data_IF_771258579175
#
_entry.id   IF_771258579175
#
_cell.length_a   1.000
_cell.length_b   1.000
_cell.length_c   1.000
_cell.angle_alpha   90.00
_cell.angle_beta   90.00
_cell.angle_gamma   90.00
#
_symmetry.space_group_name_H-M   'P 1'
#
loop_
_entity.id
_entity.type
_entity.pdbx_description
1 polymer ?
#
# COMPACT_ATOMS: atom_id res chain seq x y z
N UNK A 1 8.74 -3.10 -26.73
CA UNK A 1 8.36 -1.86 -26.39
C UNK A 1 6.98 -2.80 -25.88
N UNK A 2 6.75 -2.29 -24.51
CA UNK A 2 5.58 -2.53 -23.35
C UNK A 2 4.86 -1.25 -22.79
N UNK A 3 4.32 -0.63 -23.30
CA UNK A 3 3.91 0.83 -22.34
C UNK A 3 2.40 1.06 -22.13
N UNK A 4 1.40 -0.11 -23.48
CA UNK A 4 0.39 0.66 -23.33
C UNK A 4 -0.61 -0.14 -22.42
N UNK A 5 -0.22 -1.46 -21.89
CA UNK A 5 -1.13 -1.99 -21.24
C UNK A 5 -1.20 -1.06 -19.59
N UNK A 6 -0.18 -0.54 -19.14
CA UNK A 6 -0.83 -0.10 -17.86
C UNK A 6 -1.83 1.12 -17.92
N UNK A 7 -2.48 1.48 -19.13
CA UNK A 7 -3.21 3.03 -19.17
C UNK A 7 -4.70 2.39 -19.76
N UNK A 8 -5.29 1.29 -20.05
CA UNK A 8 -6.83 0.24 -20.00
C UNK A 8 -7.20 0.36 -19.13
N UNK A 9 -6.87 0.06 -17.47
CA UNK A 9 -7.86 -0.28 -16.33
C UNK A 9 -8.38 1.10 -15.59
N UNK A 10 -8.54 2.05 -16.52
CA UNK A 10 -8.87 3.32 -15.61
C UNK A 10 -10.45 3.52 -15.70
N UNK A 11 -11.22 2.58 -16.79
CA UNK A 11 -12.60 3.26 -17.03
C UNK A 11 -13.47 2.20 -16.04
N UNK A 12 -13.47 1.59 -15.48
CA UNK A 12 -14.56 0.35 -14.42
C UNK A 12 -14.34 0.11 -13.43
N UNK A 13 -14.33 1.45 -12.19
CA UNK A 13 -14.06 1.80 -11.25
C UNK A 13 -15.10 2.34 -10.58
N UNK A 14 -16.11 2.57 -9.28
CA UNK A 14 -16.93 3.05 -8.23
C UNK A 14 -15.78 3.99 -8.25
N UNK A 15 -16.58 5.04 -7.42
CA UNK A 15 -16.00 6.08 -7.16
C UNK A 15 -15.00 5.76 -5.55
N UNK A 16 -15.32 4.47 -5.51
CA UNK A 16 -14.41 4.48 -4.01
C UNK A 16 -13.52 3.67 -4.28
N UNK A 17 -13.43 3.15 -5.75
CA UNK A 17 -11.95 2.26 -5.66
C UNK A 17 -10.86 3.59 -6.49
N UNK A 18 -11.21 4.49 -6.87
CA UNK A 18 -10.25 5.61 -7.41
C UNK A 18 -9.84 6.52 -6.26
N UNK A 19 -9.97 6.46 -5.28
CA UNK A 19 -9.78 7.52 -4.24
C UNK A 19 -8.52 6.27 -3.27
N UNK A 20 -8.85 5.02 -2.89
CA UNK A 20 -7.74 3.92 -3.06
C UNK A 20 -6.42 3.74 -3.49
N UNK A 21 -7.31 3.68 -5.30
CA UNK A 21 -5.85 3.35 -6.14
C UNK A 21 -4.84 4.70 -6.13
N UNK A 22 -5.32 5.68 -6.07
CA UNK A 22 -5.00 7.29 -5.83
C UNK A 22 -3.92 6.72 -4.69
N UNK A 23 -4.68 6.68 -3.37
CA UNK A 23 -3.87 7.12 -2.27
C UNK A 23 -2.71 6.07 -2.10
N UNK A 24 -2.85 5.03 -2.66
CA UNK A 24 -1.57 3.93 -3.11
C UNK A 24 -0.59 4.04 -3.73
N UNK A 25 -0.97 4.92 -4.78
CA UNK A 25 0.18 5.17 -6.12
C UNK A 25 1.04 6.37 -5.11
N UNK A 26 0.49 6.99 -4.67
CA UNK A 26 0.76 8.19 -3.29
C UNK A 26 1.96 7.75 -2.59
N UNK A 27 1.64 6.77 -2.33
CA UNK A 27 2.38 5.80 -1.22
C UNK A 27 3.78 5.13 -1.35
N UNK A 28 3.12 4.71 -2.58
CA UNK A 28 4.11 3.91 -2.98
C UNK A 28 5.78 5.34 -3.67
N UNK A 29 4.47 6.54 -4.57
CA UNK A 29 5.89 7.28 -4.92
C UNK A 29 6.56 8.02 -3.76
N UNK A 30 5.74 8.31 -2.81
CA UNK A 30 6.38 9.02 -1.15
C UNK A 30 7.52 7.91 -1.03
N UNK A 31 7.36 6.62 -0.44
CA UNK A 31 8.30 5.35 -0.20
C UNK A 31 9.53 5.47 -1.29
N UNK A 32 9.41 5.56 -2.85
CA UNK A 32 10.67 5.38 -3.68
C UNK A 32 11.53 6.88 -3.50
N UNK A 33 10.52 7.90 -3.15
CA UNK A 33 10.92 9.39 -3.23
C UNK A 33 12.44 9.62 -1.97
N UNK A 34 11.59 8.92 -0.92
CA UNK A 34 12.42 8.68 0.68
C UNK A 34 13.26 7.66 0.33
N UNK A 35 13.59 6.83 -0.02
CA UNK A 35 14.41 6.02 -0.25
C UNK A 35 15.04 6.25 -1.01
N UNK A 36 15.29 6.95 -1.98
CA UNK A 36 16.30 7.40 -2.95
C UNK A 36 17.06 8.34 -2.59
N UNK A 37 16.22 9.60 -1.33
CA UNK A 37 16.70 10.24 -0.58
C UNK A 37 17.91 9.86 0.91
N UNK A 38 17.41 8.44 0.94
CA UNK A 38 18.08 8.45 2.46
C UNK A 38 19.46 7.66 1.25
N UNK A 39 19.33 6.75 0.44
CA UNK A 39 20.84 6.65 -0.36
C UNK A 39 21.93 7.73 -0.33
N UNK A 40 21.33 8.75 -1.08
CA UNK A 40 22.00 10.12 -1.49
C UNK A 40 22.92 10.51 -0.11
N UNK A 41 22.71 10.19 1.07
CA UNK A 41 22.94 10.65 2.37
C UNK A 41 23.24 11.96 2.85
N UNK A 42 22.93 12.96 1.53
CA UNK A 42 23.45 14.33 2.01
C UNK A 42 22.43 15.06 2.38
N UNK A 43 21.35 14.73 2.84
CA UNK A 43 20.00 15.69 3.29
C UNK A 43 19.16 15.01 4.58
N UNK A 44 19.59 14.58 5.94
CA UNK A 44 18.91 13.67 6.60
C UNK A 44 17.34 14.37 7.03
N UNK A 45 17.34 15.81 6.82
CA UNK A 45 16.03 16.84 7.11
C UNK A 45 15.26 16.46 5.75
N UNK A 46 15.66 16.34 4.95
CA UNK A 46 15.11 16.14 3.46
C UNK A 46 14.49 14.93 3.94
N UNK A 47 15.27 14.00 4.09
CA UNK A 47 14.83 12.20 4.64
C UNK A 47 13.82 12.03 5.73
N UNK A 48 13.99 12.75 6.75
CA UNK A 48 12.97 12.80 7.45
C UNK A 48 11.73 13.62 7.23
N UNK A 49 11.84 14.57 6.55
CA UNK A 49 10.25 15.21 6.08
C UNK A 49 9.73 14.63 5.33
N UNK A 50 10.54 13.43 3.74
CA UNK A 50 9.75 13.08 3.47
C UNK A 50 9.10 11.57 3.69
N UNK A 51 10.24 10.77 4.85
CA UNK A 51 9.55 9.67 5.63
C UNK A 51 8.06 9.93 6.55
N UNK A 52 7.85 11.36 7.06
CA UNK A 52 7.25 11.65 8.01
C UNK A 52 5.60 12.07 6.70
N UNK A 53 5.95 12.75 5.25
CA UNK A 53 4.65 12.53 4.31
C UNK A 53 4.08 10.93 4.00
N UNK A 54 5.72 9.95 3.99
CA UNK A 54 5.18 8.59 3.96
C UNK A 54 4.31 8.18 4.83
N UNK A 55 4.67 8.14 6.11
CA UNK A 55 4.00 7.72 6.98
C UNK A 55 2.57 7.92 7.47
N UNK A 56 2.15 9.56 7.21
CA UNK A 56 0.86 9.83 7.32
C UNK A 56 0.19 9.61 6.42
N UNK A 57 0.50 9.08 5.09
CA UNK A 57 -0.04 8.38 3.58
C UNK A 57 -0.14 6.80 4.03
N UNK A 58 0.58 6.53 4.88
CA UNK A 58 0.64 4.83 5.04
C UNK A 58 -0.42 4.48 6.12
N UNK A 59 -0.78 5.29 7.27
CA UNK A 59 -1.75 5.25 7.81
C UNK A 59 -3.28 5.40 7.06
N UNK A 60 -3.19 6.41 6.55
CA UNK A 60 -4.64 6.98 5.63
C UNK A 60 -4.61 5.62 4.42
N UNK A 61 -3.78 5.53 3.50
CA UNK A 61 -3.84 4.21 2.90
C UNK A 61 -4.75 2.71 3.57
N UNK A 62 -4.09 2.24 4.78
CA UNK A 62 -4.44 1.39 5.50
C UNK A 62 -5.92 1.64 6.21
N UNK A 63 -5.69 2.60 6.63
CA UNK A 63 -7.21 3.09 6.68
C UNK A 63 -8.57 3.00 5.90
N UNK A 64 -8.45 3.34 4.26
CA UNK A 64 -9.07 3.11 3.25
C UNK A 64 -8.97 1.89 3.19
N UNK A 65 -8.03 0.87 3.45
CA UNK A 65 -8.22 -0.52 2.48
C UNK A 65 -8.83 -1.26 3.35
N UNK A 66 -8.63 -1.35 4.51
CA UNK A 66 -9.52 -1.98 5.46
C UNK A 66 -10.56 -1.81 5.74
N UNK A 67 -11.00 -0.40 5.52
CA UNK A 67 -12.42 0.05 5.43
C UNK A 67 -13.47 -0.69 4.50
N UNK A 68 -12.44 -1.08 3.23
CA UNK A 68 -12.93 -1.64 2.23
C UNK A 68 -12.82 -3.38 2.15
N UNK A 69 -11.86 -3.65 2.93
CA UNK A 69 -11.60 -5.34 3.13
C UNK A 69 -13.06 -5.47 4.04
N UNK A 70 -13.60 -4.59 5.03
CA UNK A 70 -14.06 -4.37 6.26
C UNK A 70 -15.63 -4.96 4.87
N UNK A 71 -15.58 -4.21 3.74
CA UNK A 71 -16.85 -3.68 2.95
C UNK A 71 -16.86 -5.12 2.16
N UNK A 72 -16.04 -5.85 2.31
CA UNK A 72 -15.91 -7.12 0.92
C UNK A 72 -16.13 -8.05 2.05
N UNK A 73 -16.55 -9.51 0.81
CA UNK A 73 -16.47 -10.87 1.33
C UNK A 73 -14.92 -11.09 1.38
N UNK A 74 -14.06 -10.35 1.44
CA UNK A 74 -12.69 -10.87 0.78
C UNK A 74 -11.86 -11.59 2.20
N UNK A 75 -11.75 -12.59 2.07
CA UNK A 75 -10.99 -13.95 2.82
C UNK A 75 -9.53 -13.36 3.23
N UNK A 76 -8.84 -12.21 2.63
CA UNK A 76 -7.05 -11.97 3.03
C UNK A 76 -7.43 -11.03 4.55
N UNK A 77 -8.76 -10.10 4.68
CA UNK A 77 -8.96 -9.42 5.26
C UNK A 77 -8.01 -9.26 6.67
N UNK A 78 -8.46 -10.64 7.56
CA UNK A 78 -7.51 -11.18 8.76
C UNK A 78 -5.92 -11.04 8.68
N UNK A 79 -5.26 -11.45 7.50
CA UNK A 79 -4.17 -11.19 7.12
C UNK A 79 -2.94 -10.00 6.81
N UNK A 80 -4.29 -9.29 5.81
CA UNK A 80 -3.90 -8.20 5.68
C UNK A 80 -3.87 -7.01 6.74
N UNK A 81 -4.81 -7.46 7.49
CA UNK A 81 -4.81 -6.54 8.87
C UNK A 81 -3.69 -6.55 9.90
N UNK A 82 -3.59 -7.81 9.69
CA UNK A 82 -2.47 -8.09 10.36
C UNK A 82 -0.96 -7.38 9.70
N UNK A 83 -0.61 -7.71 8.84
CA UNK A 83 0.54 -6.78 7.97
C UNK A 83 0.48 -5.55 7.91
N UNK A 84 -0.58 -4.97 8.50
CA UNK A 84 -0.71 -3.05 8.80
C UNK A 84 -0.24 -3.02 10.26
N UNK A 85 -0.72 -3.98 11.17
CA UNK A 85 -0.42 -3.40 12.01
C UNK A 85 1.07 -3.59 12.63
N UNK A 86 1.73 -4.99 11.95
CA UNK A 86 3.24 -5.32 12.16
C UNK A 86 4.08 -4.10 11.05
N UNK A 87 3.17 -3.32 10.21
CA UNK A 87 4.19 -2.48 9.97
C UNK A 87 3.95 -0.75 10.48
N UNK A 88 2.89 -0.33 11.26
CA UNK A 88 2.62 0.21 12.17
C UNK A 88 3.71 0.52 13.14
N UNK A 89 3.89 -0.87 13.79
CA UNK A 89 4.68 -1.02 15.04
C UNK A 89 6.25 -0.90 14.72
N UNK A 90 6.53 -1.02 13.57
CA UNK A 90 7.90 -0.64 12.67
C UNK A 90 8.35 0.64 12.64
N UNK A 91 7.02 1.32 12.26
CA UNK A 91 6.90 2.70 12.19
C UNK A 91 7.10 3.71 13.54
N UNK A 92 6.57 2.92 14.63
CA UNK A 92 6.56 3.51 16.06
C UNK A 92 7.90 3.58 16.65
N UNK A 93 8.32 2.11 16.18
CA UNK A 93 9.60 1.75 16.88
C UNK A 93 10.66 2.59 16.35
N UNK A 94 10.91 3.14 15.30
CA UNK A 94 11.67 3.51 14.54
C UNK A 94 11.54 5.62 14.46
N UNK A 95 10.29 5.76 14.64
CA UNK A 95 10.25 7.33 15.62
C UNK A 95 10.75 7.21 16.46
N UNK A 96 10.43 6.17 17.60
CA UNK A 96 11.02 6.32 19.07
C UNK A 96 12.35 6.57 18.96
N UNK A 97 13.19 5.51 18.29
CA UNK A 97 14.73 6.04 18.25
C UNK A 97 14.96 6.79 17.20
N UNK A 98 14.48 7.59 16.84
CA UNK A 98 15.13 8.91 15.94
C UNK A 98 14.40 9.99 17.09
N UNK A 99 13.94 10.20 17.92
CA UNK A 99 13.04 10.37 19.04
C UNK A 99 14.56 11.05 20.33
N UNK A 100 15.04 9.53 20.11
CA UNK A 100 15.96 9.37 21.35
C UNK A 100 17.73 9.85 21.00
N UNK A 101 17.64 10.57 19.45
CA UNK A 101 19.34 10.91 19.01
C UNK A 101 20.01 9.40 19.10
N UNK A 102 19.57 8.26 19.42
CA UNK A 102 20.43 7.15 19.47
C UNK A 102 20.68 6.77 17.82
N UNK A 103 20.26 7.76 16.48
CA UNK A 103 19.99 6.88 15.39
C UNK A 103 20.47 7.56 14.31
N UNK A 104 21.60 7.19 13.55
CA UNK A 104 21.64 7.85 11.97
C UNK A 104 20.43 7.24 10.72
N UNK A 105 19.34 8.54 11.14
CA UNK A 105 17.53 7.91 10.29
C UNK A 105 17.84 7.29 8.84
N UNK A 106 18.59 7.71 7.82
CA UNK A 106 18.78 7.29 6.70
C UNK A 106 18.84 5.82 6.66
N UNK A 107 19.99 5.17 7.33
CA UNK A 107 19.96 3.71 6.97
C UNK A 107 18.94 2.90 7.59
N UNK A 108 18.04 3.42 8.50
CA UNK A 108 17.08 2.68 9.07
C UNK A 108 16.19 3.14 8.33
N UNK A 109 15.76 4.38 7.97
CA UNK A 109 14.38 4.17 6.67
C UNK A 109 14.77 3.43 5.86
N UNK A 110 15.81 3.59 4.96
CA UNK A 110 16.45 2.74 3.91
C UNK A 110 15.70 1.14 4.30
N UNK A 111 15.80 0.59 5.12
CA UNK A 111 16.14 -0.52 5.52
C UNK A 111 14.62 -0.82 5.85
N UNK A 112 14.16 -0.28 6.33
CA UNK A 112 12.14 -0.22 6.39
C UNK A 112 11.35 -0.17 5.35
N UNK A 113 12.31 0.83 4.49
CA UNK A 113 11.53 1.31 3.36
C UNK A 113 11.74 -0.51 2.32
N UNK A 114 12.88 -0.50 1.84
CA UNK A 114 13.34 -1.52 0.93
C UNK A 114 13.07 -3.17 1.65
N UNK A 115 13.03 -3.51 3.13
CA UNK A 115 12.65 -4.56 3.54
C UNK A 115 11.06 -5.18 3.69
N UNK A 116 10.35 -3.77 4.06
CA UNK A 116 8.99 -3.74 4.49
C UNK A 116 7.97 -3.48 3.70
N UNK A 117 7.93 -2.09 3.94
CA UNK A 117 6.88 -1.26 3.30
C UNK A 117 6.85 -1.27 1.76
N UNK A 118 7.87 -1.20 0.72
CA UNK A 118 8.00 -1.49 -1.20
C UNK A 118 7.51 -2.84 -1.37
N UNK A 119 8.08 -3.82 -0.61
CA UNK A 119 7.60 -5.14 -1.17
C UNK A 119 5.90 -5.88 -0.66
N UNK A 120 5.24 -4.75 0.71
CA UNK A 120 4.27 -5.20 0.59
C UNK A 120 3.04 -4.24 -0.20
N UNK A 121 3.79 -2.96 -0.42
CA UNK A 121 3.09 -2.12 -1.49
C UNK A 121 2.84 -2.99 -2.94
N UNK A 122 4.12 -3.73 -2.99
CA UNK A 122 4.48 -3.92 -4.44
C UNK A 122 3.66 -5.58 -4.94
N UNK A 123 3.39 -6.13 -3.40
CA UNK A 123 2.71 -7.66 -3.42
C UNK A 123 1.00 -7.51 -3.08
N UNK A 124 1.22 -7.38 -1.61
CA UNK A 124 -0.24 -7.52 -0.85
C UNK A 124 -1.13 -5.98 -1.59
N UNK A 125 -0.95 -4.70 -1.31
CA UNK A 125 -1.76 -3.94 -1.88
C UNK A 125 -2.00 -3.73 -3.56
N UNK A 126 -1.33 -4.21 -3.81
CA UNK A 126 -1.86 -4.15 -5.26
C UNK A 126 -1.92 -5.94 -5.69
N UNK A 127 -2.03 -6.86 -5.12
CA UNK A 127 -3.21 -7.74 -4.82
C UNK A 127 -4.60 -7.36 -4.71
N UNK A 128 -4.63 -6.77 -3.74
CA UNK A 128 -5.77 -6.11 -3.50
C UNK A 128 -6.52 -4.96 -4.13
N UNK A 129 -5.85 -4.46 -4.97
CA UNK A 129 -6.50 -3.25 -6.03
C UNK A 129 -6.64 -4.05 -7.63
N UNK A 130 -5.97 -5.26 -7.37
CA UNK A 130 -6.49 -6.34 -8.34
C UNK A 130 -7.42 -6.67 -8.45
N UNK A 131 -8.25 -7.43 -7.29
CA UNK A 131 -9.12 -7.82 -6.58
C UNK A 131 -10.55 -7.01 -7.08
N UNK A 132 -10.17 -6.02 -6.37
CA UNK A 132 -11.09 -4.61 -6.08
C UNK A 132 -11.25 -4.06 -7.92
N UNK A 133 -10.35 -4.60 -8.62
CA UNK A 133 -10.78 -3.67 -10.59
C UNK A 133 -11.57 -5.02 -10.99
N UNK A 134 -11.37 -6.48 -10.55
CA UNK A 134 -12.08 -7.53 -11.53
C UNK A 134 -13.03 -8.54 -10.81
N UNK A 135 -13.39 -8.05 -9.25
CA UNK A 135 -14.17 -9.17 -9.17
C UNK A 135 -13.31 -9.88 -7.93
N UNK A 136 -14.02 -10.55 -7.01
CA UNK A 136 -13.39 -12.15 -6.58
C UNK A 136 -13.19 -12.81 -7.22
N UNK A 137 -12.79 -13.77 -8.44
CA UNK A 137 -13.10 -15.34 -8.81
C UNK A 137 -14.22 -15.63 -8.64
N UNK A 138 -14.96 -15.50 -7.06
CA UNK A 138 -15.94 -16.28 -6.75
C UNK A 138 -17.81 -16.11 -7.19
N UNK A 139 -17.31 -14.88 -7.91
CA UNK A 139 -19.03 -14.35 -8.78
C UNK A 139 -18.72 -15.27 -9.90
N UNK A 140 -18.16 -16.33 -10.52
CA UNK A 140 -18.32 -16.78 -11.27
C UNK A 140 -19.27 -18.23 -11.54
N UNK A 141 -19.91 -18.29 -10.00
CA UNK A 141 -20.81 -19.57 -10.23
C UNK A 141 -21.94 -18.98 -9.80
N UNK A 142 -23.26 -18.33 -10.58
CA UNK A 142 -24.72 -18.51 -11.31
C UNK A 142 -25.31 -18.50 -12.10
N UNK A 143 -24.80 -19.38 -13.41
CA UNK A 143 -25.59 -19.12 -14.16
C UNK A 143 -26.31 -20.45 -14.32
N UNK A 144 -27.01 -20.50 -13.45
CA UNK A 144 -28.40 -21.80 -13.59
C UNK A 144 -28.87 -21.87 -15.10
N UNK A 145 -28.53 -22.90 -15.67
CA UNK A 145 -29.54 -23.21 -17.01
C UNK A 145 -30.57 -23.00 -16.90
N UNK A 146 -31.09 -21.91 -18.09
CA UNK A 146 -32.50 -21.90 -17.98
C UNK A 146 -33.75 -23.24 -18.19
N UNK A 147 -34.40 -23.78 -17.53
CA UNK A 147 -34.89 -24.62 -17.60
C UNK A 147 -35.42 -25.26 -18.86
N UNK A 148 -35.31 -26.30 -19.43
CA UNK A 148 -36.25 -26.87 -20.35
C UNK A 148 -37.29 -27.39 -19.39
N UNK A 149 -38.26 -27.53 -19.51
CA UNK A 149 -39.61 -28.19 -19.73
C UNK A 149 -40.04 -28.65 -20.99
#
# INVERSE_FOLDING_TARGET
>A
MPADHDLLWWWSSSKHDLHLEATNYRLKELGLQTLQAAVSVSDPDTVTALFAQFTECAYRSFELEERWLNASADTSRESHAREHTRLIGLLTELYMKMMDDDLHPCASIRHLLEDEFLPHIGASDRALLYRLAHGSDEDIERDDPPGAN
#
